data_IF_364863718240
#
_entry.id   IF_364863718240
#
_cell.length_a   1.000
_cell.length_b   1.000
_cell.length_c   1.000
_cell.angle_alpha   90.00
_cell.angle_beta   90.00
_cell.angle_gamma   90.00
#
_symmetry.space_group_name_H-M   'P 1'
#
loop_
_entity.id
_entity.type
_entity.pdbx_description
1 polymer ?
#
# COMPACT_ATOMS: atom_id res chain seq x y z
N UNK A 1 -35.58 5.13 -42.40
CA UNK A 1 -35.72 4.55 -41.14
C UNK A 1 -34.57 3.85 -39.79
N UNK A 2 -34.31 2.84 -40.43
CA UNK A 2 -33.08 1.82 -40.07
C UNK A 2 -31.97 2.65 -39.71
N UNK A 3 -31.47 3.44 -40.39
CA UNK A 3 -30.18 4.28 -40.39
C UNK A 3 -29.84 5.14 -39.10
N UNK A 4 -31.30 6.36 -38.84
CA UNK A 4 -30.97 6.94 -37.81
C UNK A 4 -31.10 6.14 -36.18
N UNK A 5 -32.25 4.84 -35.99
CA UNK A 5 -32.26 4.38 -35.08
C UNK A 5 -31.02 3.57 -34.94
N UNK A 6 -30.17 2.88 -35.93
CA UNK A 6 -28.96 2.29 -35.59
C UNK A 6 -28.06 3.36 -35.00
N UNK A 7 -27.95 4.52 -35.76
CA UNK A 7 -26.83 6.18 -35.68
C UNK A 7 -27.19 6.38 -33.74
N UNK A 8 -28.52 6.05 -33.52
CA UNK A 8 -29.16 6.33 -32.00
C UNK A 8 -28.78 5.36 -31.00
N UNK A 9 -28.64 4.19 -31.47
CA UNK A 9 -28.37 3.12 -30.87
C UNK A 9 -26.50 2.96 -30.44
N UNK A 10 -25.78 3.58 -31.40
CA UNK A 10 -24.55 4.02 -31.16
C UNK A 10 -24.03 4.88 -30.72
N UNK A 11 -24.95 6.10 -30.25
CA UNK A 11 -24.67 7.29 -29.59
C UNK A 11 -24.68 6.80 -27.94
N UNK A 12 -25.99 6.06 -27.97
CA UNK A 12 -26.16 5.27 -26.31
C UNK A 12 -25.04 4.56 -25.97
N UNK A 13 -24.62 3.92 -26.80
CA UNK A 13 -23.16 2.70 -26.54
C UNK A 13 -21.89 3.77 -26.06
N UNK A 14 -21.66 4.62 -26.78
CA UNK A 14 -20.72 5.67 -26.60
C UNK A 14 -20.96 6.55 -25.53
N UNK A 15 -22.07 6.71 -25.36
CA UNK A 15 -22.29 7.47 -23.98
C UNK A 15 -22.49 7.03 -22.58
N UNK A 16 -22.66 4.79 -22.81
CA UNK A 16 -22.16 4.09 -21.71
C UNK A 16 -21.11 3.83 -21.27
N UNK A 17 -20.37 3.88 -22.85
CA UNK A 17 -19.02 3.57 -22.70
C UNK A 17 -18.07 4.59 -22.23
N UNK A 18 -18.19 5.71 -22.24
CA UNK A 18 -17.92 6.99 -21.69
C UNK A 18 -18.30 7.03 -20.38
N UNK A 19 -19.31 6.25 -19.61
CA UNK A 19 -19.62 6.68 -18.66
C UNK A 19 -19.30 5.50 -17.50
N UNK A 20 -19.08 4.51 -17.85
CA UNK A 20 -17.81 3.67 -17.64
C UNK A 20 -16.72 3.95 -17.08
N UNK A 21 -15.81 4.27 -18.37
CA UNK A 21 -14.42 4.73 -18.21
C UNK A 21 -14.27 5.82 -17.12
N UNK A 22 -15.82 6.82 -16.93
CA UNK A 22 -14.94 8.11 -16.18
C UNK A 22 -15.57 7.46 -14.83
N UNK A 23 -16.25 6.69 -14.23
CA UNK A 23 -16.73 6.27 -13.13
C UNK A 23 -15.26 5.07 -12.74
N UNK A 24 -15.05 4.45 -13.42
CA UNK A 24 -14.08 3.46 -13.41
C UNK A 24 -12.60 4.16 -12.88
N UNK A 25 -12.32 4.89 -13.75
CA UNK A 25 -11.29 5.77 -13.92
C UNK A 25 -11.23 7.32 -13.20
N UNK A 26 -12.29 7.51 -12.28
CA UNK A 26 -12.59 8.54 -11.42
C UNK A 26 -11.60 8.07 -10.25
N UNK A 27 -10.81 9.06 -9.34
CA UNK A 27 -10.92 10.72 -9.75
C UNK A 27 -9.59 10.79 -11.26
N UNK A 28 -9.17 10.07 -12.08
CA UNK A 28 -7.74 10.23 -12.95
C UNK A 28 -7.16 11.23 -12.54
N UNK A 29 -6.61 10.41 -11.07
CA UNK A 29 -5.26 11.54 -10.22
C UNK A 29 -4.27 10.28 -10.38
N UNK A 30 -3.38 9.66 -11.39
CA UNK A 30 -2.61 8.88 -11.79
C UNK A 30 -1.28 9.34 -11.03
N UNK A 31 -0.99 10.62 -11.26
CA UNK A 31 -0.13 11.32 -10.24
C UNK A 31 -0.01 12.22 -9.12
N UNK A 32 -0.61 11.14 -8.21
CA UNK A 32 -0.87 12.55 -6.94
C UNK A 32 0.35 13.13 -6.87
N UNK A 33 0.37 13.66 -5.69
CA UNK A 33 1.57 14.76 -5.21
C UNK A 33 1.52 13.94 -3.59
N UNK A 34 3.45 13.42 -3.28
CA UNK A 34 3.54 13.09 -2.32
C UNK A 34 3.23 13.97 -1.07
N UNK A 35 2.50 13.13 -0.54
CA UNK A 35 1.84 13.82 0.56
C UNK A 35 2.76 13.72 2.00
N UNK A 36 4.10 14.50 1.98
CA UNK A 36 5.31 14.60 2.85
C UNK A 36 5.45 15.95 2.73
N UNK A 37 5.41 16.49 3.75
CA UNK A 37 5.64 18.22 3.57
C UNK A 37 7.08 18.39 5.23
N UNK A 38 7.92 18.91 4.80
CA UNK A 38 8.80 19.61 6.01
C UNK A 38 7.93 20.18 7.36
N UNK A 39 8.06 20.20 7.80
CA UNK A 39 8.25 20.61 9.24
C UNK A 39 8.31 22.63 9.32
N UNK A 40 7.57 23.20 9.17
CA UNK A 40 8.30 24.84 9.21
C UNK A 40 8.71 25.34 10.09
N UNK A 41 8.47 24.71 11.90
CA UNK A 41 9.00 25.16 13.11
C UNK A 41 10.15 24.29 13.57
N UNK A 42 10.48 23.34 13.20
CA UNK A 42 11.35 22.29 13.90
C UNK A 42 12.37 21.32 12.74
N UNK A 43 12.86 20.73 13.42
CA UNK A 43 13.44 19.68 12.20
C UNK A 43 12.54 18.25 12.29
N UNK A 44 12.32 17.52 10.97
CA UNK A 44 11.53 16.85 10.82
C UNK A 44 10.78 17.14 9.47
N UNK A 45 9.85 16.05 9.73
CA UNK A 45 8.98 15.90 8.30
C UNK A 45 7.79 15.22 8.74
N UNK A 46 6.42 15.72 8.05
CA UNK A 46 5.15 15.65 8.34
C UNK A 46 4.46 14.67 7.37
N UNK A 47 3.71 13.56 7.86
CA UNK A 47 3.02 12.53 6.61
C UNK A 47 1.63 13.09 6.83
N UNK A 48 0.99 12.99 5.54
CA UNK A 48 -0.15 13.22 5.69
C UNK A 48 -0.80 12.41 4.42
N UNK A 49 -1.96 11.44 4.45
CA UNK A 49 -2.69 10.61 3.25
C UNK A 49 -1.50 9.28 3.02
N UNK A 50 -1.24 9.67 1.65
CA UNK A 50 -0.58 8.74 1.39
C UNK A 50 1.18 9.18 1.03
N UNK A 51 1.60 10.11 2.17
CA UNK A 51 2.99 9.97 2.41
C UNK A 51 4.43 9.12 2.23
N UNK A 52 5.16 8.94 1.28
CA UNK A 52 6.24 7.97 1.49
C UNK A 52 7.66 8.82 1.36
N UNK A 53 8.35 8.27 2.27
CA UNK A 53 10.02 8.49 1.87
C UNK A 53 10.66 7.24 1.68
N UNK A 54 11.25 7.02 0.78
CA UNK A 54 12.03 5.46 0.41
C UNK A 54 13.69 5.71 0.67
N UNK A 55 14.15 4.80 1.20
CA UNK A 55 16.30 4.70 1.68
C UNK A 55 16.38 4.36 -0.10
N UNK A 56 18.13 4.35 -0.12
CA UNK A 56 18.83 3.86 -1.19
C UNK A 56 18.53 2.24 -1.35
N UNK A 57 18.93 1.90 -2.89
CA UNK A 57 18.71 0.27 -2.17
C UNK A 57 19.97 -0.13 -1.63
N UNK A 58 19.43 -1.53 -0.85
CA UNK A 58 20.82 -2.05 -0.35
C UNK A 58 20.58 -3.26 -0.78
N UNK A 59 21.91 -3.48 -1.42
CA UNK A 59 21.91 -4.73 -2.58
C UNK A 59 22.37 -5.67 -1.60
N UNK A 60 21.78 -7.24 -1.61
CA UNK A 60 21.99 -8.48 -0.44
C UNK A 60 23.51 -8.45 0.05
N UNK A 61 24.43 -8.37 -0.60
CA UNK A 61 25.51 -8.06 -0.44
C UNK A 61 25.91 -7.48 0.79
N UNK A 62 25.87 -6.17 0.39
CA UNK A 62 25.95 -5.06 1.69
C UNK A 62 25.02 -5.34 2.62
N UNK A 63 23.34 -5.59 2.86
CA UNK A 63 22.87 -5.90 3.93
C UNK A 63 23.46 -6.90 4.69
N UNK A 64 24.28 -8.30 4.13
CA UNK A 64 24.82 -9.19 4.64
C UNK A 64 26.29 -8.81 5.28
N UNK A 65 26.82 -7.56 4.91
CA UNK A 65 28.28 -6.99 5.75
C UNK A 65 27.65 -6.33 6.68
N UNK A 66 27.18 -5.40 6.65
CA UNK A 66 26.43 -4.95 7.33
C UNK A 66 25.77 -5.28 8.50
N UNK A 67 24.72 -6.36 8.40
CA UNK A 67 24.10 -7.27 9.71
C UNK A 67 24.40 -8.35 9.80
N UNK A 68 25.94 -9.68 9.54
CA UNK A 68 26.14 -10.56 9.73
C UNK A 68 25.64 -11.38 11.00
N UNK A 69 25.33 -10.78 12.30
CA UNK A 69 24.70 -11.67 13.26
C UNK A 69 23.36 -11.40 13.53
N UNK A 70 22.79 -10.86 12.61
CA UNK A 70 20.93 -10.15 12.52
C UNK A 70 21.01 -9.16 13.51
N UNK A 71 21.84 -8.66 13.76
CA UNK A 71 21.87 -7.22 15.09
C UNK A 71 21.62 -6.25 14.38
N UNK A 72 20.80 -6.15 15.03
CA UNK A 72 20.29 -4.13 14.91
C UNK A 72 19.76 -3.44 15.73
N UNK A 73 19.91 -2.33 15.97
CA UNK A 73 18.95 -1.28 16.69
C UNK A 73 18.48 -0.28 15.76
N UNK A 74 17.37 0.00 16.23
CA UNK A 74 16.25 0.78 15.25
C UNK A 74 15.76 2.24 16.05
N UNK A 75 16.09 3.28 16.34
CA UNK A 75 15.53 4.44 16.84
C UNK A 75 14.99 5.32 15.85
N UNK A 76 13.77 5.48 16.56
CA UNK A 76 13.08 6.76 15.86
C UNK A 76 12.34 7.83 17.13
N UNK A 77 12.54 8.78 16.44
CA UNK A 77 11.86 10.14 16.80
C UNK A 77 10.45 10.14 15.89
N UNK A 78 9.47 10.49 17.00
CA UNK A 78 7.85 10.12 16.05
C UNK A 78 7.05 10.86 16.91
N UNK A 79 5.65 11.42 16.33
CA UNK A 79 4.92 12.12 16.95
C UNK A 79 3.09 11.92 15.89
N UNK A 80 2.73 10.77 16.42
CA UNK A 80 1.50 10.57 15.93
C UNK A 80 0.09 11.78 16.05
N UNK A 81 -0.40 11.62 14.86
CA UNK A 81 -1.20 12.79 14.89
C UNK A 81 -2.92 12.15 15.00
N UNK A 82 -2.89 11.08 14.70
CA UNK A 82 -4.31 10.45 14.73
C UNK A 82 -4.21 9.25 15.84
N UNK A 83 -5.27 8.88 16.10
CA UNK A 83 -5.58 7.41 16.44
C UNK A 83 -6.23 6.83 16.00
N UNK A 84 -5.27 5.43 15.18
CA UNK A 84 -5.55 4.50 13.75
C UNK A 84 -6.20 3.25 14.54
N UNK A 85 -7.05 3.05 13.81
CA UNK A 85 -7.61 1.70 13.94
C UNK A 85 -7.61 0.49 12.32
N UNK A 86 -6.37 1.00 11.80
CA UNK A 86 -6.32 0.20 10.26
C UNK A 86 -4.94 0.09 10.13
N UNK A 87 -3.62 -0.38 11.69
CA UNK A 87 -2.29 -0.54 11.44
C UNK A 87 -1.55 0.08 10.88
N UNK A 88 -1.76 1.23 9.94
CA UNK A 88 -0.95 2.10 9.45
C UNK A 88 0.71 1.64 9.77
N UNK A 89 1.35 1.75 8.72
CA UNK A 89 3.05 1.79 8.24
C UNK A 89 3.76 2.89 8.77
N UNK A 90 4.64 2.89 9.71
CA UNK A 90 5.79 3.94 10.26
C UNK A 90 6.97 4.05 9.67
N UNK A 91 7.41 2.58 9.13
CA UNK A 91 8.71 2.15 8.70
C UNK A 91 8.60 0.60 8.21
N UNK A 92 9.00 0.45 7.09
CA UNK A 92 8.70 -0.75 6.31
C UNK A 92 9.92 -1.25 6.19
N UNK A 93 10.96 -2.02 5.95
CA UNK A 93 11.77 -2.95 5.12
C UNK A 93 11.52 -3.62 4.33
N UNK A 94 11.58 -3.20 2.96
CA UNK A 94 11.21 -4.01 1.96
C UNK A 94 12.25 -4.91 1.57
N UNK A 95 12.12 -5.94 0.80
CA UNK A 95 12.58 -6.71 -0.58
C UNK A 95 12.47 -7.54 -1.05
N UNK A 96 10.96 -6.76 -1.76
CA UNK A 96 10.40 -7.54 -2.76
C UNK A 96 9.20 -8.93 -2.52
N UNK A 97 9.37 -9.00 -1.63
CA UNK A 97 8.38 -10.15 -0.85
C UNK A 97 7.45 -9.68 0.13
N UNK A 98 6.24 -10.64 -0.33
CA UNK A 98 4.98 -10.41 1.31
C UNK A 98 5.19 -11.64 2.07
N UNK A 99 4.74 -11.42 3.02
CA UNK A 99 5.05 -10.39 3.36
C UNK A 99 5.83 -9.85 4.37
N UNK A 100 6.34 -8.27 4.05
CA UNK A 100 7.70 -7.56 4.05
C UNK A 100 8.41 -8.08 5.58
N UNK A 101 9.45 -7.47 5.09
CA UNK A 101 10.72 -8.09 5.91
C UNK A 101 10.31 -8.14 7.46
N UNK A 102 10.45 -6.21 7.59
CA UNK A 102 10.20 -6.23 9.02
C UNK A 102 8.96 -4.53 8.72
N UNK A 103 8.33 -4.44 9.44
CA UNK A 103 7.19 -3.43 9.73
C UNK A 103 6.63 -2.65 11.40
N UNK A 104 6.95 -1.44 11.28
CA UNK A 104 6.61 -0.92 12.27
C UNK A 104 5.23 -0.16 12.11
N UNK A 105 4.48 -0.13 12.83
CA UNK A 105 2.64 -0.35 12.53
C UNK A 105 2.70 0.49 13.85
N UNK A 106 1.25 1.19 13.69
CA UNK A 106 0.64 2.15 15.07
C UNK A 106 -0.73 1.29 14.80
N UNK A 107 -1.17 0.89 16.19
CA UNK A 107 -2.38 0.51 16.41
C UNK A 107 -3.20 1.09 17.12
N UNK A 108 -4.05 2.05 17.45
CA UNK A 108 -4.53 3.03 18.67
C UNK A 108 -3.47 3.82 18.97
N UNK A 109 -2.83 3.60 20.09
CA UNK A 109 -1.73 4.50 21.01
C UNK A 109 -0.34 3.22 21.04
N UNK A 110 -0.80 2.50 20.33
CA UNK A 110 0.27 1.27 20.04
C UNK A 110 1.37 0.86 19.19
N UNK A 111 2.55 0.51 19.36
CA UNK A 111 3.19 0.47 18.45
C UNK A 111 3.28 -1.16 18.24
N UNK A 112 2.96 -1.37 17.10
CA UNK A 112 3.06 -3.36 17.17
C UNK A 112 4.11 -3.13 16.13
N UNK A 113 5.00 -3.71 15.94
CA UNK A 113 6.20 -4.50 15.36
C UNK A 113 5.75 -5.96 14.83
N UNK A 114 6.29 -6.26 13.28
CA UNK A 114 5.94 -7.41 12.47
C UNK A 114 7.42 -7.71 11.64
N UNK A 115 7.79 -8.54 12.15
CA UNK A 115 8.97 -9.67 11.44
C UNK A 115 8.68 -10.56 10.73
N UNK A 116 8.91 -10.76 9.35
CA UNK A 116 8.87 -12.03 8.96
C UNK A 116 9.67 -13.32 9.55
N UNK A 117 8.39 -14.16 9.45
CA UNK A 117 8.98 -15.47 10.16
C UNK A 117 9.37 -16.36 9.16
N UNK A 118 10.93 -16.93 9.83
CA UNK A 118 11.80 -17.71 9.31
C UNK A 118 11.76 -19.09 9.37
N UNK A 119 11.03 -19.50 10.71
CA UNK A 119 11.09 -20.86 11.17
C UNK A 119 10.13 -21.78 10.48
N UNK A 120 10.55 -22.67 9.61
CA UNK A 120 10.34 -23.98 8.83
C UNK A 120 8.30 -24.86 9.24
N UNK A 121 9.12 -24.79 10.40
CA UNK A 121 7.06 -24.87 11.58
C UNK A 121 6.55 -23.85 11.89
N UNK A 122 6.52 -22.86 12.07
CA UNK A 122 5.86 -21.73 12.11
C UNK A 122 5.38 -21.33 10.45
N UNK A 123 6.08 -21.44 9.59
CA UNK A 123 5.42 -21.59 8.14
C UNK A 123 4.35 -22.51 7.68
N UNK A 124 5.01 -24.18 8.71
CA UNK A 124 4.01 -25.11 8.37
C UNK A 124 2.70 -24.63 9.37
N UNK A 125 2.40 -23.72 10.35
CA UNK A 125 1.36 -23.69 10.89
C UNK A 125 0.49 -22.28 10.45
N UNK A 126 1.17 -21.98 9.18
CA UNK A 126 0.08 -20.75 8.51
C UNK A 126 0.76 -19.48 9.00
N UNK A 127 1.57 -19.11 10.52
CA UNK A 127 1.77 -18.20 10.60
C UNK A 127 3.21 -17.35 9.67
N UNK A 128 2.64 -15.83 9.35
CA UNK A 128 3.54 -15.41 8.49
C UNK A 128 5.08 -14.73 9.20
N UNK A 129 4.32 -13.45 10.16
CA UNK A 129 4.82 -12.77 10.93
C UNK A 129 5.01 -13.51 12.38
N UNK A 130 6.44 -12.48 13.23
CA UNK A 130 6.36 -12.43 14.47
C UNK A 130 5.86 -11.05 14.96
N UNK A 131 5.18 -11.83 16.24
CA UNK A 131 4.44 -9.53 16.27
C UNK A 131 4.97 -9.83 17.85
N UNK A 132 5.22 -8.70 17.84
CA UNK A 132 5.83 -7.79 19.54
C UNK A 132 4.47 -6.64 19.09
N UNK A 133 3.53 -6.35 20.53
CA UNK A 133 2.99 -5.10 20.90
C UNK A 133 3.37 -4.40 21.78
N UNK A 134 3.76 -3.06 21.60
CA UNK A 134 3.52 -2.33 22.61
C UNK A 134 2.51 -1.66 23.26
N UNK A 135 2.01 -1.39 24.06
CA UNK A 135 0.86 -0.69 25.25
C UNK A 135 1.27 0.46 25.17
N UNK A 136 0.54 1.66 24.75
CA UNK A 136 0.54 3.37 24.90
C UNK A 136 2.10 3.58 24.52
N UNK A 137 2.60 3.47 23.43
CA UNK A 137 4.09 3.59 22.84
C UNK A 137 3.62 4.72 22.47
N UNK A 138 2.91 5.44 21.62
CA UNK A 138 2.71 6.15 20.68
C UNK A 138 1.24 6.70 21.24
N UNK A 139 1.14 7.64 21.73
CA UNK A 139 0.09 8.85 22.38
C UNK A 139 0.21 9.72 21.33
N UNK A 140 -1.41 9.66 20.74
CA UNK A 140 -2.05 10.51 20.10
C UNK A 140 -1.28 12.60 20.74
N UNK A 141 -0.63 12.96 19.64
CA UNK A 141 -0.01 14.48 19.66
C UNK A 141 1.08 14.13 20.44
N UNK A 142 1.70 13.25 21.11
CA UNK A 142 3.00 13.75 21.85
C UNK A 142 4.01 13.08 21.14
N UNK A 143 5.19 13.55 21.63
CA UNK A 143 6.46 12.83 21.16
C UNK A 143 6.89 11.81 21.64
N UNK A 144 7.49 10.60 21.04
CA UNK A 144 7.71 9.36 21.33
C UNK A 144 9.16 9.26 20.51
N UNK A 145 10.28 8.64 21.68
CA UNK A 145 11.37 8.01 21.00
C UNK A 145 11.22 6.58 21.13
N UNK A 146 11.60 5.49 20.60
CA UNK A 146 11.10 4.09 20.56
C UNK A 146 13.02 4.22 20.44
N UNK A 147 13.57 3.13 21.01
CA UNK A 147 15.00 2.24 20.57
C UNK A 147 14.47 0.83 20.24
N UNK A 148 14.36 -0.13 19.44
CA UNK A 148 14.52 -1.33 18.97
C UNK A 148 15.63 -1.99 19.37
N UNK A 149 16.33 -2.52 19.82
CA UNK A 149 17.52 -3.49 19.84
C UNK A 149 17.03 -5.04 19.59
N UNK A 150 17.73 -5.45 18.81
CA UNK A 150 17.25 -6.87 18.63
C UNK A 150 18.12 -7.55 17.73
N UNK A 151 18.80 -9.01 18.55
CA UNK A 151 19.27 -9.85 17.33
C UNK A 151 18.88 -11.53 17.05
N UNK A 152 19.59 -12.25 17.08
CA UNK A 152 19.01 -13.84 17.46
C UNK A 152 18.09 -14.33 18.58
N UNK A 153 18.51 -13.60 20.02
CA UNK A 153 18.07 -13.84 21.09
C UNK A 153 16.78 -13.67 21.14
N UNK A 154 16.65 -12.16 20.76
CA UNK A 154 15.28 -11.13 21.02
C UNK A 154 15.31 -9.87 20.91
N UNK A 155 14.42 -9.28 21.60
CA UNK A 155 14.05 -7.68 21.45
C UNK A 155 13.93 -7.02 22.14
N UNK A 156 14.78 -5.59 22.73
CA UNK A 156 14.65 -5.18 23.94
C UNK A 156 13.96 -3.67 23.52
N UNK A 157 12.88 -3.36 23.88
CA UNK A 157 12.26 -1.93 23.11
C UNK A 157 12.58 -1.17 24.54
N UNK A 158 12.99 0.24 24.14
CA UNK A 158 12.87 1.12 25.14
C UNK A 158 12.05 2.30 24.88
N UNK A 159 10.76 2.93 25.45
CA UNK A 159 10.33 4.29 25.35
C UNK A 159 10.77 5.84 26.36
N UNK A 160 11.40 6.47 25.65
CA UNK A 160 11.44 7.79 26.02
C UNK A 160 12.48 7.82 27.07
N UNK A 161 13.29 6.91 26.98
CA UNK A 161 15.06 6.53 27.75
C UNK A 161 14.38 5.61 28.86
N UNK A 162 13.15 4.66 29.14
CA UNK A 162 12.85 4.36 29.98
C UNK A 162 13.56 2.92 29.74
N UNK A 163 12.98 2.28 30.78
CA UNK A 163 13.45 0.53 31.18
C UNK A 163 13.02 -0.32 29.93
N UNK A 164 14.40 -1.20 29.86
CA UNK A 164 13.57 -1.97 28.38
C UNK A 164 12.30 -3.13 28.83
N UNK A 165 11.34 -3.26 27.53
CA UNK A 165 10.74 -4.39 27.77
C UNK A 165 11.25 -5.64 26.86
N UNK A 166 11.55 -6.55 27.39
CA UNK A 166 12.18 -7.61 26.69
C UNK A 166 10.93 -8.72 25.92
N UNK A 167 11.29 -9.18 25.01
CA UNK A 167 10.71 -9.89 23.70
C UNK A 167 11.59 -11.04 23.06
N UNK A 168 11.98 -12.06 24.32
CA UNK A 168 12.83 -12.89 23.78
C UNK A 168 12.13 -14.33 22.60
N UNK A 169 13.13 -14.61 21.74
CA UNK A 169 12.82 -15.38 20.60
C UNK A 169 12.08 -14.43 19.41
N UNK A 170 12.13 -13.03 19.90
CA UNK A 170 11.43 -12.25 19.16
C UNK A 170 12.79 -11.50 18.66
N UNK A 171 12.94 -11.89 16.90
CA UNK A 171 13.76 -10.75 16.49
C UNK A 171 13.25 -10.39 15.18
N UNK A 172 13.90 -9.09 15.39
CA UNK A 172 13.68 -8.16 14.15
C UNK A 172 13.70 -8.53 12.55
N UNK A 173 15.07 -9.16 12.80
CA UNK A 173 15.74 -9.94 11.50
C UNK A 173 15.33 -11.21 11.60
N UNK A 174 14.10 -11.72 11.64
CA UNK A 174 14.02 -13.39 12.04
C UNK A 174 14.40 -13.88 10.37
N UNK A 175 13.78 -13.33 9.84
CA UNK A 175 14.17 -14.21 8.33
C UNK A 175 15.13 -12.97 7.25
N UNK A 176 15.84 -14.32 6.72
CA UNK A 176 16.89 -14.02 5.77
C UNK A 176 16.42 -13.00 4.39
N UNK A 177 16.72 -11.98 3.97
CA UNK A 177 16.00 -11.11 2.63
C UNK A 177 16.36 -11.93 1.53
N UNK A 178 14.80 -11.59 0.98
CA UNK A 178 14.90 -12.45 -0.19
C UNK A 178 14.75 -11.58 -1.75
N UNK A 179 15.48 -10.38 -1.51
CA UNK A 179 15.90 -9.72 -2.52
C UNK A 179 16.49 -8.88 -2.27
N UNK A 180 16.73 -7.24 -3.06
CA UNK A 180 17.24 -6.18 -2.42
C UNK A 180 16.72 -5.52 -1.93
N UNK A 181 17.15 -4.70 -0.16
CA UNK A 181 16.70 -4.07 0.81
C UNK A 181 16.02 -2.58 0.10
N UNK A 182 14.98 -2.24 0.93
CA UNK A 182 15.14 -0.87 0.44
C UNK A 182 13.75 -0.28 2.44
N UNK A 183 14.41 0.99 2.80
CA UNK A 183 13.78 1.20 3.97
C UNK A 183 12.73 1.92 3.24
N UNK A 184 11.39 1.96 4.02
CA UNK A 184 10.64 3.17 3.54
C UNK A 184 9.61 3.68 4.54
N UNK A 185 9.43 4.81 4.80
CA UNK A 185 8.94 5.54 5.80
C UNK A 185 7.37 6.18 5.71
N UNK A 186 6.32 6.10 6.56
CA UNK A 186 5.10 7.08 6.42
C UNK A 186 4.26 5.66 5.69
N UNK A 187 4.42 4.18 5.11
CA UNK A 187 3.81 3.57 4.01
C UNK A 187 3.96 2.31 3.82
N UNK A 188 3.03 1.31 3.16
CA UNK A 188 3.39 0.50 3.03
C UNK A 188 4.34 0.14 1.49
N UNK A 189 4.78 -0.77 0.98
CA UNK A 189 5.16 -0.36 -0.17
C UNK A 189 3.86 -0.30 -1.28
N UNK A 190 2.86 -1.38 -1.07
CA UNK A 190 1.70 -1.22 -1.70
C UNK A 190 0.90 0.30 -1.48
N UNK A 191 1.77 1.49 -0.79
CA UNK A 191 0.67 2.35 -0.56
C UNK A 191 -0.53 2.66 0.08
N UNK A 192 -1.11 1.66 0.39
CA UNK A 192 -2.27 1.64 1.15
C UNK A 192 -2.09 1.73 2.35
N UNK A 193 -1.57 1.55 3.13
CA UNK A 193 -1.37 1.42 4.61
C UNK A 193 -0.66 2.40 5.18
N UNK A 194 -0.63 3.72 4.57
CA UNK A 194 0.04 5.15 5.21
C UNK A 194 -0.44 5.45 6.46
N UNK A 195 0.70 5.90 7.37
CA UNK A 195 0.83 6.49 8.08
C UNK A 195 0.58 8.39 8.50
N UNK A 196 -0.10 8.93 9.70
CA UNK A 196 -0.01 10.09 9.79
C UNK A 196 0.33 10.69 11.03
N UNK A 197 1.86 11.63 10.79
CA UNK A 197 2.17 12.33 11.89
C UNK A 197 3.52 12.20 11.54
N UNK A 198 4.25 12.61 12.26
CA UNK A 198 5.76 13.65 12.31
C UNK A 198 6.70 12.19 12.66
N UNK A 199 7.54 12.45 12.14
CA UNK A 199 9.10 11.48 11.96
C UNK A 199 9.96 12.85 11.90
N UNK A 200 10.88 12.97 13.16
CA UNK A 200 11.87 13.92 13.71
C UNK A 200 13.12 13.04 14.11
N UNK A 201 13.32 11.81 13.70
CA UNK A 201 14.85 11.27 13.85
C UNK A 201 14.21 9.85 13.76
N UNK A 202 15.23 9.39 12.88
CA UNK A 202 15.83 7.66 13.03
C UNK A 202 16.97 7.42 12.12
N UNK A 203 17.48 6.86 13.43
CA UNK A 203 18.82 5.99 13.25
C UNK A 203 18.88 4.60 13.29
N UNK A 204 19.68 3.79 12.91
CA UNK A 204 19.88 2.35 12.53
C UNK A 204 21.87 2.14 12.93
N UNK A 205 21.21 1.44 14.00
CA UNK A 205 22.50 0.63 13.98
C UNK A 205 22.91 -0.81 13.26
N UNK A 206 24.40 -1.34 13.34
CA UNK A 206 24.27 -2.64 13.08
C UNK A 206 24.80 -3.91 14.13
N UNK A 207 23.85 -3.28 15.40
CA UNK A 207 24.47 -3.83 16.69
C UNK A 207 23.79 -3.92 17.28
N UNK A 208 23.49 -4.58 18.53
CA UNK A 208 22.91 -4.38 19.92
C UNK A 208 22.85 -3.07 20.78
N UNK A 209 22.13 -2.07 20.89
CA UNK A 209 22.71 -1.20 21.92
C UNK A 209 22.68 -1.47 23.47
N UNK A 210 23.45 -1.89 24.26
CA UNK A 210 23.12 -1.53 25.89
C UNK A 210 22.01 -0.76 26.39
N UNK A 211 21.54 -0.95 27.29
CA UNK A 211 20.56 0.13 28.05
C UNK A 211 20.96 1.68 28.46
N UNK A 212 22.38 1.80 29.11
CA UNK A 212 23.05 3.19 28.86
C UNK A 212 23.14 3.57 27.93
N UNK A 213 23.64 2.52 26.70
CA UNK A 213 23.47 3.37 25.53
C UNK A 213 22.87 4.32 24.50
N UNK A 214 21.45 3.39 24.90
CA UNK A 214 19.91 3.93 24.62
C UNK A 214 19.15 4.74 25.13
N UNK A 215 19.61 5.02 26.56
CA UNK A 215 19.15 6.37 27.20
C UNK A 215 20.46 7.69 26.89
N UNK A 216 21.44 7.46 26.84
CA UNK A 216 22.40 8.57 26.49
C UNK A 216 21.81 8.74 24.99
N UNK A 217 21.03 8.59 24.04
CA UNK A 217 20.94 8.30 22.55
C UNK A 217 19.37 9.10 23.02
N UNK A 218 19.12 9.12 23.91
CA UNK A 218 17.58 9.78 23.90
C UNK A 218 18.00 11.23 24.68
N UNK A 219 18.70 11.13 25.48
CA UNK A 219 19.42 12.26 26.17
C UNK A 219 20.00 13.01 24.83
N UNK A 220 20.65 12.77 24.09
CA UNK A 220 21.03 13.72 22.85
C UNK A 220 20.19 13.76 21.85
N UNK A 221 19.00 12.78 21.57
CA UNK A 221 18.21 13.13 20.86
C UNK A 221 17.10 14.25 21.25
N UNK A 222 17.01 14.41 22.42
CA UNK A 222 16.56 15.32 23.43
C UNK A 222 17.02 16.74 23.29
N UNK A 223 18.00 17.10 23.13
CA UNK A 223 18.78 17.82 22.64
C UNK A 223 18.89 18.43 21.49
N UNK A 224 18.51 17.46 20.53
CA UNK A 224 19.12 17.20 19.16
C UNK A 224 20.30 17.41 18.50
N UNK A 225 21.33 16.90 19.86
CA UNK A 225 22.91 16.34 19.47
C UNK A 225 23.02 15.34 18.34
N UNK A 226 22.72 15.50 17.27
CA UNK A 226 22.79 14.90 16.05
C UNK A 226 24.54 14.30 15.77
N UNK A 227 25.46 15.30 16.51
CA UNK A 227 26.91 14.95 16.32
C UNK A 227 26.93 14.29 17.49
N UNK A 228 26.59 14.18 18.73
CA UNK A 228 27.00 12.73 19.78
C UNK A 228 26.60 11.82 19.01
N UNK A 229 25.50 11.51 18.54
CA UNK A 229 24.64 10.27 18.17
C UNK A 229 25.96 10.05 16.84
N UNK A 230 26.20 10.84 16.02
CA UNK A 230 27.36 9.85 14.71
C UNK A 230 28.55 9.34 15.37
N UNK A 231 28.89 9.76 16.56
CA UNK A 231 30.14 9.07 17.09
C UNK A 231 29.92 7.91 17.64
N UNK A 232 28.81 7.51 17.76
CA UNK A 232 28.59 6.58 18.37
C UNK A 232 29.10 4.77 17.33
N UNK A 233 29.12 3.46 17.79
CA UNK A 233 30.16 3.03 17.59
C UNK A 233 28.96 1.86 16.99
N UNK A 234 29.15 1.45 15.54
CA UNK A 234 28.18 0.65 14.84
C UNK A 234 26.72 1.47 14.15
N UNK A 235 27.17 2.59 14.04
CA UNK A 235 26.02 3.30 13.36
C UNK A 235 26.12 3.09 11.69
N UNK A 236 24.78 3.27 11.02
CA UNK A 236 24.86 2.80 9.64
C UNK A 236 24.40 3.55 8.71
N UNK A 237 23.56 4.22 9.36
CA UNK A 237 22.46 5.34 9.26
C UNK A 237 22.31 6.64 10.15
N UNK A 238 22.20 7.53 9.98
CA UNK A 238 21.31 8.96 11.06
C UNK A 238 20.97 9.56 9.57
N UNK A 239 19.30 10.08 10.42
CA UNK A 239 18.69 11.09 9.74
C UNK A 239 17.95 12.13 10.88
N UNK A 240 18.55 12.71 11.11
CA UNK A 240 17.94 14.23 11.80
C UNK A 240 17.03 14.83 11.15
N UNK A 241 16.91 15.18 9.68
CA UNK A 241 15.46 15.52 9.28
C UNK A 241 15.81 17.08 9.30
N UNK A 242 16.99 17.62 9.31
CA UNK A 242 17.32 19.42 9.48
C UNK A 242 17.18 20.07 8.14
N UNK A 243 16.71 19.15 7.20
CA UNK A 243 16.88 19.91 6.01
C UNK A 243 15.93 21.65 5.28
N UNK A 244 14.86 21.12 6.41
CA UNK A 244 13.57 21.52 6.10
C UNK A 244 13.00 22.11 4.88
N UNK A 245 13.67 21.91 3.64
CA UNK A 245 13.22 21.67 1.88
C UNK A 245 13.89 20.89 1.48
N UNK A 246 13.43 20.58 0.03
CA UNK A 246 14.06 19.83 -1.04
C UNK A 246 13.38 18.42 -0.87
N UNK A 247 13.97 17.73 -1.85
CA UNK A 247 13.43 16.13 -1.69
C UNK A 247 13.96 15.66 -0.86
N UNK A 248 15.43 15.53 -0.75
CA UNK A 248 15.88 14.42 0.17
C UNK A 248 16.70 14.78 1.82
N UNK A 249 16.45 13.50 2.01
CA UNK A 249 16.97 13.57 4.12
C UNK A 249 18.21 13.05 3.64
N UNK A 250 19.40 13.71 4.72
CA UNK A 250 20.41 13.64 3.66
C UNK A 250 21.18 12.50 5.23
N UNK A 251 21.49 11.33 4.78
CA UNK A 251 22.15 10.32 5.67
C UNK A 251 23.71 10.80 6.61
N UNK A 252 23.34 11.39 7.90
CA UNK A 252 24.74 12.28 8.45
C UNK A 252 25.52 10.65 8.91
N UNK A 253 25.32 9.93 8.56
CA UNK A 253 26.35 8.67 8.62
C UNK A 253 27.27 8.17 7.38
N UNK A 254 26.57 8.14 6.54
CA UNK A 254 26.83 8.10 5.33
C UNK A 254 26.31 9.08 4.22
N UNK A 255 26.65 10.04 3.72
CA UNK A 255 26.06 10.83 2.75
C UNK A 255 25.63 10.32 1.25
N UNK A 256 26.25 9.11 1.07
CA UNK A 256 25.76 8.50 -0.19
C UNK A 256 24.66 7.53 -0.38
N UNK A 257 24.12 7.64 0.77
CA UNK A 257 22.82 7.18 1.35
C UNK A 257 21.84 8.03 1.63
N UNK A 258 21.55 9.25 0.90
CA UNK A 258 20.54 9.51 1.92
C UNK A 258 18.71 8.99 1.23
N UNK A 259 17.97 9.72 2.36
CA UNK A 259 16.62 9.31 1.72
C UNK A 259 16.10 10.40 0.36
N UNK A 260 14.97 9.74 -0.29
CA UNK A 260 14.32 10.42 -1.25
C UNK A 260 12.92 10.33 -0.81
N UNK A 261 12.51 11.76 -0.88
CA UNK A 261 11.22 12.61 -0.64
C UNK A 261 10.86 12.46 -1.81
N UNK A 262 10.01 12.07 -2.82
CA UNK A 262 9.93 12.14 -4.25
C UNK A 262 8.77 13.29 -4.22
N UNK A 263 8.89 14.13 -5.16
CA UNK A 263 7.09 14.89 -5.17
C UNK A 263 5.99 14.63 -6.05
N UNK A 264 6.05 13.40 -6.49
CA UNK A 264 5.29 12.47 -6.84
C UNK A 264 5.20 11.19 -6.05
N UNK A 265 3.98 10.83 -5.72
CA UNK A 265 3.93 9.52 -4.92
C UNK A 265 3.84 8.36 -6.01
N UNK A 266 4.53 7.67 -5.58
CA UNK A 266 4.76 6.62 -6.56
C UNK A 266 5.26 4.92 -5.27
N UNK A 267 4.09 4.22 -5.60
CA UNK A 267 4.23 2.63 -4.52
C UNK A 267 5.25 2.01 -5.30
N UNK A 268 5.84 1.49 -4.30
CA UNK A 268 7.08 0.46 -5.10
C UNK A 268 6.47 -0.96 -5.54
N UNK A 269 5.66 -1.27 -4.93
CA UNK A 269 4.65 -2.77 -5.27
C UNK A 269 3.63 -2.30 -6.06
N UNK A 270 3.77 -2.52 -7.00
CA UNK A 270 1.95 -2.48 -7.70
C UNK A 270 1.35 -3.52 -7.75
N UNK A 271 0.00 -3.62 -7.17
CA UNK A 271 -1.18 -4.50 -6.91
C UNK A 271 -1.52 -4.72 -8.14
N UNK A 272 -2.17 -5.25 -9.00
CA UNK A 272 -2.75 -5.61 -10.57
C UNK A 272 -3.55 -6.81 -11.09
N UNK A 273 -4.63 -6.86 -10.90
CA UNK A 273 -5.83 -7.56 -11.17
C UNK A 273 -5.33 -9.24 -9.91
N UNK A 274 -5.19 -8.71 -8.67
CA UNK A 274 -5.33 -9.35 -7.28
C UNK A 274 -6.47 -10.63 -6.81
N UNK A 275 -6.14 -11.75 -7.30
CA UNK A 275 -7.62 -12.79 -7.21
C UNK A 275 -8.07 -12.26 -5.65
N UNK A 276 -9.01 -13.28 -5.65
CA UNK A 276 -9.84 -12.95 -3.71
C UNK A 276 -9.09 -13.71 -2.91
N UNK A 277 -8.76 -12.74 -1.58
CA UNK A 277 -7.91 -13.22 -0.90
C UNK A 277 -8.32 -14.63 -0.31
N UNK A 278 -7.90 -15.46 0.14
CA UNK A 278 -7.96 -16.49 1.04
C UNK A 278 -8.64 -16.70 1.96
N UNK A 279 -8.73 -15.17 2.91
CA UNK A 279 -9.79 -14.54 4.28
C UNK A 279 -10.26 -13.67 3.35
N UNK A 280 -11.09 -13.69 2.95
CA UNK A 280 -11.99 -12.71 1.83
C UNK A 280 -13.47 -12.77 3.36
N UNK A 281 -13.53 -11.47 3.34
CA UNK A 281 -14.10 -10.70 4.42
C UNK A 281 -15.56 -10.22 3.26
N UNK A 282 -16.54 -11.22 3.36
CA UNK A 282 -18.26 -11.25 2.85
C UNK A 282 -19.09 -10.15 3.83
N UNK A 283 -18.36 -8.65 4.01
CA UNK A 283 -19.09 -7.56 4.58
C UNK A 283 -19.64 -6.75 3.85
N UNK A 284 -20.72 -5.86 4.15
CA UNK A 284 -21.98 -5.11 3.82
C UNK A 284 -20.56 -4.40 2.57
N UNK A 285 -19.40 -3.65 2.40
CA UNK A 285 -18.64 -3.04 1.59
C UNK A 285 -18.19 -4.00 0.16
N UNK A 286 -18.45 -5.15 0.72
CA UNK A 286 -18.26 -6.19 -0.44
C UNK A 286 -19.16 -6.43 -0.97
N UNK A 287 -20.48 -6.65 -0.68
CA UNK A 287 -21.44 -6.90 -1.37
C UNK A 287 -21.93 -5.54 -2.26
N UNK A 288 -21.64 -4.14 -1.55
CA UNK A 288 -21.89 -3.20 -2.28
C UNK A 288 -21.07 -3.08 -3.40
N UNK A 289 -19.34 -3.43 -3.65
CA UNK A 289 -18.68 -3.09 -4.31
C UNK A 289 -19.15 -4.10 -5.85
N UNK A 290 -19.25 -5.63 -5.55
CA UNK A 290 -19.79 -6.82 -6.22
C UNK A 290 -21.50 -5.99 -6.87
N UNK A 291 -22.08 -5.70 -6.27
CA UNK A 291 -23.70 -4.72 -6.34
C UNK A 291 -23.52 -3.76 -7.69
N UNK A 292 -22.23 -2.74 -7.68
CA UNK A 292 -21.77 -1.54 -8.07
C UNK A 292 -21.03 -2.09 -9.48
N UNK A 293 -20.53 -3.32 -9.22
CA UNK A 293 -19.75 -3.70 -10.48
C UNK A 293 -20.52 -4.60 -11.45
N UNK A 294 -21.45 -4.93 -11.05
CA UNK A 294 -22.76 -5.70 -11.78
C UNK A 294 -23.67 -4.73 -12.66
N UNK A 295 -24.05 -4.13 -11.78
CA UNK A 295 -25.35 -2.89 -12.07
C UNK A 295 -24.90 -1.75 -13.08
N UNK A 296 -23.12 -1.71 -12.83
CA UNK A 296 -22.76 -0.85 -14.11
C UNK A 296 -22.30 -1.24 -15.03
N UNK A 297 -22.13 -2.19 -15.40
CA UNK A 297 -22.00 -3.03 -16.62
C UNK A 297 -23.54 -3.52 -17.67
N UNK A 298 -24.64 -3.94 -16.61
CA UNK A 298 -25.54 -4.20 -17.54
C UNK A 298 -26.10 -3.07 -18.74
N UNK A 299 -25.99 -1.56 -18.88
CA UNK A 299 -26.03 -0.91 -19.67
C UNK A 299 -25.00 -1.51 -20.87
N UNK A 300 -23.99 -1.42 -20.45
CA UNK A 300 -23.23 -1.95 -21.53
C UNK A 300 -23.33 -3.53 -22.52
N UNK A 301 -23.85 -4.35 -21.86
CA UNK A 301 -24.19 -5.59 -22.47
C UNK A 301 -25.70 -5.40 -23.35
N UNK A 302 -26.37 -4.18 -22.24
CA UNK A 302 -27.78 -4.50 -23.40
C UNK A 302 -27.68 -3.81 -24.52
N UNK A 303 -26.64 -2.50 -24.71
CA UNK A 303 -26.56 -0.96 -25.46
C UNK A 303 -25.64 -1.86 -26.55
N UNK A 304 -24.31 -1.90 -26.36
CA UNK A 304 -23.42 -2.81 -27.12
C UNK A 304 -24.33 -4.01 -27.72
N UNK A 305 -25.17 -4.97 -27.05
CA UNK A 305 -25.95 -6.08 -27.96
C UNK A 305 -26.88 -5.65 -28.97
N UNK A 306 -27.88 -4.14 -28.94
CA UNK A 306 -28.71 -3.13 -29.32
C UNK A 306 -27.94 -2.65 -30.71
N UNK A 307 -26.73 -2.34 -30.75
CA UNK A 307 -25.62 -1.03 -31.51
C UNK A 307 -25.84 -2.39 -32.70
N UNK A 308 -24.63 -3.63 -32.38
CA UNK A 308 -23.85 -4.28 -32.81
C UNK A 308 -25.40 -5.78 -33.91
N UNK A 309 -26.55 -5.90 -33.04
CA UNK A 309 -26.94 -6.16 -33.69
C UNK A 309 -28.02 -5.32 -34.96
N UNK A 310 -27.61 -4.23 -35.13
CA UNK A 310 -28.41 -3.66 -36.41
C UNK A 310 -27.07 -2.71 -37.08
N UNK A 311 -26.16 -2.90 -36.50
CA UNK A 311 -24.54 -2.16 -37.37
C UNK A 311 -23.74 -3.48 -38.18
N UNK A 312 -24.44 -4.97 -37.92
CA UNK A 312 -24.03 -6.55 -38.56
C UNK A 312 -25.20 -6.80 -38.82
N UNK A 313 -24.69 -7.97 -39.75
CA UNK A 313 -24.95 -8.92 -40.46
C UNK A 313 -25.16 -10.36 -39.92
N UNK A 314 -24.09 -10.26 -38.62
CA UNK A 314 -23.87 -11.56 -38.10
C UNK A 314 -25.25 -12.29 -37.09
N UNK A 315 -24.66 -13.57 -36.93
CA UNK A 315 -25.64 -14.31 -36.10
C UNK A 315 -25.70 -14.14 -34.88
N UNK A 316 -26.94 -14.07 -33.77
CA UNK A 316 -27.33 -13.43 -32.67
C UNK A 316 -26.09 -13.95 -31.48
N UNK A 317 -25.83 -14.93 -32.02
CA UNK A 317 -24.82 -16.04 -30.39
C UNK A 317 -23.52 -15.11 -31.05
N UNK A 318 -23.10 -14.63 -32.38
CA UNK A 318 -21.60 -13.96 -32.61
C UNK A 318 -21.62 -12.30 -32.17
N UNK A 319 -22.88 -11.44 -31.87
CA UNK A 319 -23.20 -10.35 -31.94
C UNK A 319 -23.37 -10.47 -30.18
N UNK A 320 -23.61 -11.32 -29.25
CA UNK A 320 -23.57 -11.47 -28.08
C UNK A 320 -22.50 -11.83 -27.46
N UNK A 321 -21.54 -12.42 -28.00
CA UNK A 321 -20.38 -12.90 -27.58
C UNK A 321 -19.67 -11.79 -28.06
N UNK A 322 -19.81 -11.22 -29.23
CA UNK A 322 -18.66 -10.00 -29.06
C UNK A 322 -19.17 -8.85 -28.19
N UNK A 323 -20.31 -8.48 -27.56
CA UNK A 323 -21.12 -8.11 -27.02
C UNK A 323 -20.32 -8.42 -25.21
N UNK A 324 -20.55 -9.16 -24.99
CA UNK A 324 -19.52 -9.72 -24.12
C UNK A 324 -17.48 -9.53 -24.12
N UNK A 325 -17.62 -9.44 -25.17
CA UNK A 325 -15.77 -9.77 -25.11
C UNK A 325 -15.70 -8.21 -24.69
N UNK A 326 -16.21 -6.95 -25.31
CA UNK A 326 -16.34 -5.85 -25.29
C UNK A 326 -15.92 -5.45 -24.15
N UNK A 327 -16.97 -5.80 -23.33
CA UNK A 327 -17.86 -5.60 -21.61
C UNK A 327 -16.45 -5.92 -20.85
N UNK A 328 -16.36 -7.57 -21.06
CA UNK A 328 -14.74 -7.74 -20.16
C UNK A 328 -13.54 -7.22 -20.69
N UNK A 329 -12.98 -6.68 -22.23
CA UNK A 329 -12.17 -6.14 -22.58
C UNK A 329 -12.05 -4.76 -21.93
N UNK A 330 -13.32 -4.01 -21.91
CA UNK A 330 -13.48 -2.48 -20.84
C UNK A 330 -13.33 -3.25 -19.88
N UNK A 331 -13.48 -4.14 -19.05
CA UNK A 331 -13.29 -4.36 -17.39
C UNK A 331 -11.96 -4.28 -17.28
N UNK A 332 -11.16 -5.29 -18.37
CA UNK A 332 -9.17 -5.41 -18.17
C UNK A 332 -9.00 -4.39 -18.09
N UNK A 333 -9.09 -3.06 -19.45
CA UNK A 333 -8.40 -1.64 -19.66
C UNK A 333 -8.52 -0.88 -18.40
N UNK A 334 -9.66 -0.87 -17.78
CA UNK A 334 -10.51 -0.25 -16.38
C UNK A 334 -9.40 -0.71 -15.64
N UNK A 335 -9.66 -2.08 -14.98
CA UNK A 335 -8.44 -2.25 -14.14
C UNK A 335 -6.68 -2.33 -14.54
N UNK A 336 -6.77 -2.71 -15.74
CA UNK A 336 -5.37 -2.60 -15.71
C UNK A 336 -4.42 -1.07 -15.54
N UNK A 337 -5.42 0.13 -15.73
CA UNK A 337 -5.47 1.45 -15.48
C UNK A 337 -5.32 1.86 -14.38
N UNK A 338 -6.28 1.24 -13.38
CA UNK A 338 -6.68 1.25 -11.59
C UNK A 338 -4.95 0.93 -11.12
N UNK A 339 -4.26 0.46 -11.60
CA UNK A 339 -2.78 -0.16 -11.21
C UNK A 339 -2.29 0.90 -10.92
N UNK A 340 -2.40 1.85 -11.53
CA UNK A 340 -1.57 2.55 -11.97
C UNK A 340 -2.55 4.68 -10.71
N UNK A 341 -3.39 4.26 -10.05
CA UNK A 341 -4.41 5.09 -9.36
C UNK A 341 -3.87 4.80 -8.00
N UNK A 342 -3.24 5.28 -6.98
CA UNK A 342 -2.77 4.68 -6.27
C UNK A 342 -4.07 4.68 -4.72
N UNK A 343 -5.35 4.74 -5.27
CA UNK A 343 -6.14 4.74 -3.82
C UNK A 343 -6.94 3.59 -4.72
N UNK A 344 -7.17 2.95 -5.66
CA UNK A 344 -7.66 2.05 -6.23
C UNK A 344 -7.38 0.56 -6.30
N UNK A 345 -7.32 -0.36 -5.55
CA UNK A 345 -7.41 -1.55 -5.69
C UNK A 345 -7.61 -2.22 -7.58
N UNK A 346 -7.10 -2.89 -8.28
CA UNK A 346 -7.19 -4.03 -9.18
C UNK A 346 -7.79 -5.57 -8.86
N UNK A 347 -8.59 -6.14 -9.16
CA UNK A 347 -9.01 -7.18 -8.62
C UNK A 347 -9.91 -8.13 -10.41
N UNK A 348 -9.49 -9.05 -10.03
CA UNK A 348 -9.89 -10.37 -10.57
C UNK A 348 -11.41 -9.97 -10.68
N UNK A 349 -12.39 -10.06 -9.01
CA UNK A 349 -13.39 -10.17 -9.05
C UNK A 349 -14.56 -9.35 -9.78
N UNK A 350 -14.04 -8.09 -9.94
CA UNK A 350 -14.47 -7.05 -10.15
C UNK A 350 -14.69 -7.17 -11.68
N UNK A 351 -13.64 -7.88 -12.32
CA UNK A 351 -13.44 -8.10 -14.04
C UNK A 351 -14.59 -9.47 -14.26
N UNK A 352 -14.95 -10.23 -13.12
CA UNK A 352 -16.13 -11.32 -13.07
C UNK A 352 -16.97 -10.93 -13.03
N UNK A 353 -17.43 -9.82 -12.27
CA UNK A 353 -18.74 -9.00 -11.76
C UNK A 353 -19.11 -8.04 -12.94
N UNK A 354 -18.28 -7.65 -13.67
CA UNK A 354 -18.72 -6.59 -14.66
C UNK A 354 -19.18 -7.91 -15.82
N UNK A 355 -18.47 -8.81 -15.76
CA UNK A 355 -18.63 -9.72 -16.85
C UNK A 355 -20.15 -10.36 -16.57
N UNK A 356 -20.46 -10.42 -15.28
CA UNK A 356 -21.87 -11.30 -15.21
C UNK A 356 -22.67 -9.80 -15.54
N UNK A 357 -22.49 -9.03 -15.32
CA UNK A 357 -22.99 -7.89 -15.16
C UNK A 357 -23.46 -7.67 -17.05
N UNK A 358 -22.58 -7.28 -17.82
CA UNK A 358 -22.72 -7.81 -19.01
C UNK A 358 -23.55 -9.12 -19.61
N UNK A 359 -23.46 -9.72 -19.47
CA UNK A 359 -24.36 -11.56 -19.78
C UNK A 359 -25.47 -10.39 -19.23
N UNK A 360 -26.36 -10.24 -18.34
CA UNK A 360 -27.32 -9.46 -17.94
C UNK A 360 -28.23 -8.86 -18.51
N UNK A 361 -27.05 -8.02 -19.14
CA UNK A 361 -27.33 -7.14 -20.25
C UNK A 361 -27.75 -7.52 -21.41
N UNK A 362 -27.36 -8.64 -21.69
CA UNK A 362 -27.21 -9.11 -22.87
C UNK A 362 -28.42 -9.95 -22.75
N UNK A 363 -29.05 -10.96 -22.12
CA UNK A 363 -30.11 -11.71 -21.54
C UNK A 363 -31.84 -10.40 -21.47
N UNK A 364 -31.54 -9.57 -20.86
CA UNK A 364 -32.25 -8.26 -20.79
C UNK A 364 -32.25 -7.71 -22.36
N UNK A 365 -31.58 -7.44 -22.97
CA UNK A 365 -31.60 -7.25 -24.38
C UNK A 365 -32.41 -8.07 -25.30
N UNK A 366 -32.57 -9.32 -25.29
CA UNK A 366 -32.82 -10.92 -26.09
C UNK A 366 -34.38 -10.80 -25.32
N UNK A 367 -34.88 -10.14 -24.13
CA UNK A 367 -35.61 -10.64 -23.70
C UNK A 367 -36.65 -9.29 -24.18
N UNK A 368 -36.52 -8.51 -24.53
CA UNK A 368 -37.19 -6.86 -25.18
C UNK A 368 -37.53 -7.40 -26.62
N UNK A 369 -36.10 -8.02 -27.21
CA UNK A 369 -36.05 -7.85 -28.86
C UNK A 369 -37.40 -9.18 -29.06
N UNK A 370 -37.39 -10.27 -28.18
CA UNK A 370 -38.14 -11.45 -28.37
C UNK A 370 -39.83 -10.57 -28.27
N UNK A 371 -40.09 -9.73 -27.14
CA UNK A 371 -41.64 -9.42 -26.72
C UNK A 371 -41.85 -8.56 -28.07
N UNK A 372 -40.92 -7.13 -28.43
CA UNK A 372 -41.06 -6.45 -29.46
C UNK A 372 -41.08 -7.35 -30.80
N UNK A 373 -40.86 -8.48 -31.47
CA UNK A 373 -40.47 -9.07 -32.23
C UNK A 373 -42.25 -9.94 -32.15
N UNK A 374 -42.74 -10.56 -31.48
CA UNK A 374 -43.40 -10.44 -31.24
C UNK A 374 -44.90 -9.95 -31.38
N UNK A 375 -45.07 -8.97 -31.11
CA UNK A 375 -45.76 -8.16 -31.38
C UNK A 375 -46.09 -7.23 -32.93
N UNK A 376 -45.27 -7.79 -33.64
CA UNK A 376 -45.32 -7.12 -35.26
C UNK A 376 -45.37 -8.56 -36.02
N UNK A 377 -45.67 -9.67 -35.81
CA UNK A 377 -46.37 -10.89 -36.02
C UNK A 377 -47.74 -11.20 -35.79
N UNK A 378 -48.47 -10.57 -35.26
CA UNK A 378 -49.92 -10.25 -34.85
C UNK A 378 -50.69 -8.89 -36.19
#
# INVERSE_FOLDING_TARGET
>A
MNSLVSKFAGIISLAVLLAILVAGLWPFNFFPKNQVDWLPDRDGVRFHGQGIITGPVIDQKQWQRLFQERAITLEIRLRPELETSSSPCIVTLYDGKSPDLLTLRQWRSHLVIWSRADDSADRKRGVQFQEIGLRDALPKGQDAFIAIASDRSGTAVYVNGGPPKAYPRRSLLAATPAGDMRLILGNSPSGESFWTGDITGLAVYNRVLAPEEATRDYEAWQRNDSFAIRQQAGLVALYPFYERQGEMVRNAANPDEALSMPDMFRPLQRRTLEPPAPDLRLNQSFYQDVAVNILGFIPAGLFFSAFLGKATRKRKAVVYLIALLLGVGLSLLIEISQAWLPMRDSSLVDVACNAAGTVLGIVIFQVFKRRCGCSKRK
#
